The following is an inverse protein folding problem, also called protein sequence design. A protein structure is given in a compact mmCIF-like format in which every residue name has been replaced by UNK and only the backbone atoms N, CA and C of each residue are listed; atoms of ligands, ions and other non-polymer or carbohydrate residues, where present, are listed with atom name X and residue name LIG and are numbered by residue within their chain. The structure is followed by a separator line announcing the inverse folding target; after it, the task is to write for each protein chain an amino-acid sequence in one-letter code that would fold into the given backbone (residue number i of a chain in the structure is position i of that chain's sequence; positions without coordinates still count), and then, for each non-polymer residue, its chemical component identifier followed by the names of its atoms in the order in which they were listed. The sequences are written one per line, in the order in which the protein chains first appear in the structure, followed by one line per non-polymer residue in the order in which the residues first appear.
data_IF_239911008285
#
_entry.id   IF_239911008285
#
_cell.length_a   1.000
_cell.length_b   1.000
_cell.length_c   1.000
_cell.angle_alpha   90.00
_cell.angle_beta   90.00
_cell.angle_gamma   90.00
#
_symmetry.space_group_name_H-M   'P 1'
#
loop_
_entity.id
_entity.type
_entity.pdbx_description
1 polymer ?
#
# COMPACT_ATOMS: atom_id res chain seq x y z
N UNK A 1 -47.29 -14.56 -26.46
CA UNK A 1 -46.55 -14.88 -27.11
C UNK A 1 -45.41 -14.05 -27.90
N UNK A 2 -45.79 -13.82 -29.28
CA UNK A 2 -45.06 -12.71 -30.10
C UNK A 2 -44.77 -11.53 -29.36
N UNK A 3 -45.56 -10.70 -28.73
CA UNK A 3 -45.41 -9.61 -27.78
C UNK A 3 -44.32 -9.65 -26.83
N UNK A 4 -44.23 -11.01 -25.92
CA UNK A 4 -43.52 -11.73 -24.83
C UNK A 4 -42.01 -11.36 -25.74
N UNK A 5 -41.73 -12.18 -26.54
CA UNK A 5 -40.15 -12.44 -27.25
C UNK A 5 -40.02 -11.43 -27.99
N UNK A 6 -40.99 -10.42 -28.15
CA UNK A 6 -40.39 -8.99 -28.91
C UNK A 6 -39.47 -8.06 -27.72
N UNK A 7 -40.55 -7.96 -26.33
CA UNK A 7 -40.48 -7.69 -25.40
C UNK A 7 -38.93 -7.84 -24.58
N UNK A 8 -38.57 -9.30 -24.46
CA UNK A 8 -37.78 -9.79 -23.98
C UNK A 8 -36.68 -9.16 -24.84
N UNK A 9 -36.18 -9.44 -26.63
CA UNK A 9 -35.28 -8.81 -27.01
C UNK A 9 -35.06 -7.50 -27.36
N UNK A 10 -36.34 -6.71 -26.80
CA UNK A 10 -36.12 -5.27 -27.15
C UNK A 10 -35.45 -5.32 -25.77
N UNK A 11 -35.44 -5.90 -24.06
CA UNK A 11 -34.94 -5.60 -23.26
C UNK A 11 -33.18 -5.96 -22.82
N UNK A 12 -33.53 -7.30 -23.79
CA UNK A 12 -31.90 -7.55 -23.91
C UNK A 12 -31.28 -6.92 -24.99
N UNK A 13 -31.85 -6.20 -25.82
CA UNK A 13 -31.01 -5.22 -26.76
C UNK A 13 -30.58 -3.77 -26.21
N UNK A 14 -31.47 -3.66 -25.09
CA UNK A 14 -31.97 -2.04 -24.24
C UNK A 14 -29.79 -2.61 -23.08
N UNK A 15 -30.17 -3.53 -22.59
CA UNK A 15 -29.03 -4.26 -22.02
C UNK A 15 -27.89 -4.17 -22.51
N UNK A 16 -28.14 -4.66 -23.70
CA UNK A 16 -26.55 -4.65 -24.19
C UNK A 16 -25.89 -2.86 -24.79
N UNK A 17 -27.29 -2.27 -25.09
CA UNK A 17 -26.49 -1.15 -25.57
C UNK A 17 -25.79 -0.33 -24.13
N UNK A 18 -26.60 -0.84 -23.00
CA UNK A 18 -25.99 -0.26 -21.78
C UNK A 18 -24.87 -0.76 -20.70
N UNK A 19 -24.24 -1.60 -21.56
CA UNK A 19 -23.35 -2.51 -21.29
C UNK A 19 -21.94 -1.11 -21.10
N UNK A 20 -21.47 -1.18 -20.01
CA UNK A 20 -20.27 -0.29 -20.04
C UNK A 20 -18.88 -1.12 -21.19
N UNK A 21 -18.25 -0.45 -21.49
CA UNK A 21 -17.46 -0.94 -22.82
C UNK A 21 -16.54 -1.83 -22.06
N UNK A 22 -15.89 -3.00 -22.57
CA UNK A 22 -15.20 -4.30 -21.65
C UNK A 22 -14.18 -3.60 -21.06
N UNK A 23 -13.31 -2.93 -21.43
CA UNK A 23 -12.24 -1.92 -20.69
C UNK A 23 -12.27 -1.16 -19.41
N UNK A 24 -13.69 -0.71 -19.24
CA UNK A 24 -14.27 -0.75 -17.94
C UNK A 24 -14.34 -1.15 -17.02
N UNK A 25 -15.03 -2.56 -17.41
CA UNK A 25 -15.03 -3.93 -16.43
C UNK A 25 -13.36 -4.41 -16.22
N UNK A 26 -12.50 -3.53 -16.97
CA UNK A 26 -10.89 -4.66 -16.60
C UNK A 26 -10.06 -3.49 -15.83
N UNK A 27 -10.57 -2.23 -15.56
CA UNK A 27 -10.09 -1.12 -15.11
C UNK A 27 -10.50 -1.91 -13.77
N UNK A 28 -12.13 -1.81 -13.59
CA UNK A 28 -12.62 -2.39 -12.01
C UNK A 28 -12.50 -3.78 -11.64
N UNK A 29 -12.19 -4.51 -12.26
CA UNK A 29 -11.51 -5.30 -11.94
C UNK A 29 -9.66 -5.64 -11.00
N UNK A 30 -9.30 -4.84 -11.84
CA UNK A 30 -7.99 -4.06 -11.21
C UNK A 30 -7.59 -3.46 -10.19
N UNK A 31 -8.79 -2.16 -9.82
CA UNK A 31 -8.77 -1.69 -8.26
C UNK A 31 -9.32 -2.78 -7.43
N UNK A 32 -9.73 -3.76 -7.53
CA UNK A 32 -10.54 -4.67 -7.02
C UNK A 32 -9.17 -5.60 -6.40
N UNK A 33 -9.04 -6.01 -7.36
CA UNK A 33 -7.16 -7.36 -7.19
C UNK A 33 -6.11 -6.78 -6.86
N UNK A 34 -6.29 -5.30 -6.70
CA UNK A 34 -4.76 -4.57 -5.75
C UNK A 34 -5.37 -4.25 -4.36
N UNK A 35 -6.79 -3.80 -4.32
CA UNK A 35 -7.44 -3.72 -3.21
C UNK A 35 -7.39 -4.85 -2.12
N UNK A 36 -7.62 -5.82 -2.95
CA UNK A 36 -8.01 -7.22 -2.19
C UNK A 36 -6.58 -8.18 -1.61
N UNK A 37 -5.53 -7.62 -2.62
CA UNK A 37 -4.03 -7.82 -2.34
C UNK A 37 -3.36 -6.93 -1.09
N UNK A 38 -3.87 -5.69 -1.05
CA UNK A 38 -3.29 -4.76 0.32
C UNK A 38 -3.84 -5.24 1.42
N UNK A 39 -4.94 -5.68 1.42
CA UNK A 39 -6.20 -6.09 2.70
C UNK A 39 -5.18 -7.74 2.84
N UNK A 40 -4.99 -8.43 2.39
CA UNK A 40 -4.32 -9.82 2.12
C UNK A 40 -3.04 -9.69 2.92
N UNK A 41 -2.42 -8.50 2.59
CA UNK A 41 -0.88 -8.38 3.04
C UNK A 41 -1.22 -7.69 4.38
N UNK A 42 -2.09 -7.25 4.62
CA UNK A 42 -1.88 -6.08 6.10
C UNK A 42 -2.41 -7.15 6.80
N UNK A 43 -3.47 -7.85 6.79
CA UNK A 43 -3.43 -9.33 7.24
C UNK A 43 -2.27 -10.23 7.67
N UNK A 44 -1.70 -10.66 6.39
CA UNK A 44 -0.48 -11.67 6.58
C UNK A 44 0.78 -11.18 7.74
N UNK A 45 0.73 -9.51 7.63
CA UNK A 45 1.47 -8.81 8.28
C UNK A 45 1.32 -9.16 9.41
N UNK A 46 0.01 -9.02 10.04
CA UNK A 46 -0.48 -8.78 11.75
C UNK A 46 -0.59 -10.35 12.10
N UNK A 47 -1.19 -11.21 10.79
CA UNK A 47 -1.37 -12.56 11.24
C UNK A 47 0.05 -13.32 11.38
N UNK A 48 0.99 -13.58 10.80
CA UNK A 48 1.80 -14.86 9.95
C UNK A 48 3.07 -13.50 10.52
N UNK A 49 3.22 -12.70 10.27
CA UNK A 49 4.78 -11.95 10.46
C UNK A 49 4.34 -10.96 11.71
N UNK A 50 3.25 -10.92 12.35
CA UNK A 50 3.18 -10.25 13.95
C UNK A 50 4.28 -9.01 13.24
N UNK A 51 3.76 -8.34 12.91
CA UNK A 51 4.89 -6.71 12.53
C UNK A 51 3.50 -5.68 12.31
N UNK A 52 3.67 -4.32 12.71
CA UNK A 52 2.76 -3.29 12.34
C UNK A 52 3.74 -2.11 12.30
N UNK A 53 3.21 -1.05 12.41
CA UNK A 53 4.08 0.27 12.73
C UNK A 53 4.65 0.47 13.76
N UNK A 54 4.65 -0.58 14.57
CA UNK A 54 5.78 -0.47 15.94
C UNK A 54 7.42 -1.41 15.34
N UNK A 55 7.11 -1.73 14.37
CA UNK A 55 8.38 -2.75 13.65
C UNK A 55 9.17 -1.70 13.69
N UNK A 56 10.61 -2.09 13.33
CA UNK A 56 11.95 -1.10 13.38
C UNK A 56 11.39 -1.07 11.59
N UNK A 57 12.13 0.43 11.62
CA UNK A 57 12.00 1.19 10.08
C UNK A 57 13.56 0.83 9.55
N UNK A 58 13.64 0.12 8.41
CA UNK A 58 12.38 0.25 7.65
C UNK A 58 11.56 -0.56 7.07
N UNK A 59 11.40 -1.55 7.84
CA UNK A 59 10.53 -2.93 7.18
C UNK A 59 9.18 -2.69 7.30
N UNK A 60 8.63 -2.06 7.56
CA UNK A 60 7.45 -1.83 7.76
C UNK A 60 7.06 -1.27 6.06
N UNK A 61 7.98 -0.27 5.69
CA UNK A 61 8.00 0.36 4.42
C UNK A 61 8.65 -0.31 3.17
N UNK A 62 9.04 -1.28 3.58
CA UNK A 62 10.36 -2.29 2.35
C UNK A 62 8.78 -3.22 2.14
N UNK A 63 8.28 -4.12 3.53
CA UNK A 63 7.23 -4.69 3.21
C UNK A 63 6.01 -4.07 2.44
N UNK A 64 5.38 -2.83 2.93
CA UNK A 64 4.39 -2.22 2.02
C UNK A 64 4.92 -2.09 0.47
N UNK A 65 5.89 -1.47 0.45
CA UNK A 65 6.78 -1.46 -1.34
C UNK A 65 6.26 -2.25 -2.08
N UNK A 66 6.80 -3.83 -1.65
CA UNK A 66 7.26 -5.06 -1.90
C UNK A 66 5.40 -5.74 -2.19
N UNK A 67 4.46 -5.05 -1.36
CA UNK A 67 3.12 -5.58 -1.51
C UNK A 67 2.37 -4.68 -2.67
N UNK A 68 2.73 -3.27 -2.82
CA UNK A 68 2.43 -2.61 -4.36
C UNK A 68 2.97 -3.12 -5.19
N UNK A 69 4.45 -3.97 -5.44
CA UNK A 69 4.67 -4.29 -6.71
C UNK A 69 3.76 -5.59 -6.71
N UNK A 70 3.51 -6.63 -5.99
CA UNK A 70 2.42 -7.65 -6.28
C UNK A 70 1.26 -7.47 -6.33
N UNK A 71 1.10 -6.39 -5.52
CA UNK A 71 -0.87 -5.99 -6.34
C UNK A 71 -0.55 -5.40 -7.12
N UNK A 72 0.18 -4.83 -8.06
CA UNK A 72 0.31 -4.18 -9.48
C UNK A 72 0.27 -5.26 -10.82
N UNK A 73 1.00 -6.87 -10.14
CA UNK A 73 1.11 -7.97 -11.01
C UNK A 73 -0.07 -8.25 -11.24
N UNK A 74 -0.49 -8.38 -9.72
CA UNK A 74 -2.13 -9.62 -10.07
C UNK A 74 -3.02 -8.12 -10.46
N UNK A 75 -3.19 -7.55 -10.24
CA UNK A 75 -4.21 -6.29 -11.06
C UNK A 75 -3.92 -6.37 -12.60
N UNK A 76 -2.51 -6.27 -13.19
CA UNK A 76 -2.24 -6.10 -14.66
C UNK A 76 -3.06 -7.25 -14.68
N UNK A 77 -2.81 -8.73 -14.44
CA UNK A 77 -2.95 -9.81 -14.65
C UNK A 77 -4.77 -9.92 -15.07
N UNK A 78 -5.60 -9.70 -14.08
CA UNK A 78 -6.80 -9.78 -13.58
C UNK A 78 -7.35 -8.76 -14.73
N UNK A 79 -6.61 -8.01 -14.37
CA UNK A 79 -7.30 -6.88 -15.71
C UNK A 79 -7.51 -7.48 -16.94
N UNK A 80 -6.13 -7.99 -17.76
CA UNK A 80 -6.57 -8.86 -19.30
C UNK A 80 -7.00 -9.53 -18.71
N UNK A 81 -7.37 -10.62 -17.76
CA UNK A 81 -8.13 -12.03 -18.13
C UNK A 81 -9.65 -11.27 -17.58
N UNK A 82 -9.75 -10.72 -17.12
CA UNK A 82 -11.10 -9.84 -17.37
C UNK A 82 -11.75 -9.60 -18.83
N UNK A 83 -10.42 -8.54 -19.59
CA UNK A 83 -10.76 -8.07 -20.93
C UNK A 83 -11.27 -9.29 -21.62
N UNK A 84 -10.12 -10.35 -21.46
CA UNK A 84 -11.11 -11.56 -22.57
C UNK A 84 -11.74 -12.16 -22.43
N UNK A 85 -12.53 -12.47 -20.70
CA UNK A 85 -13.56 -13.11 -21.26
C UNK A 85 -14.68 -12.21 -21.06
N UNK A 86 -15.02 -10.88 -20.80
CA UNK A 86 -16.16 -9.81 -21.21
C UNK A 86 -15.76 -9.55 -22.85
N UNK A 87 -14.57 -9.86 -23.79
CA UNK A 87 -15.26 -10.32 -25.40
C UNK A 87 -15.40 -11.17 -26.23
N UNK A 88 -14.34 -12.25 -25.23
CA UNK A 88 -14.57 -13.33 -25.86
C UNK A 88 -15.94 -14.19 -25.52
N UNK A 89 -16.28 -13.88 -24.18
CA UNK A 89 -17.59 -14.49 -23.28
C UNK A 89 -17.07 -15.71 -22.99
N UNK A 90 -15.86 -16.42 -23.41
CA UNK A 90 -15.45 -17.39 -22.69
C UNK A 90 -15.35 -17.79 -20.88
N UNK A 91 -15.82 -18.05 -20.38
CA UNK A 91 -15.43 -18.27 -18.79
C UNK A 91 -14.84 -19.14 -18.27
N UNK A 92 -13.53 -19.81 -18.95
CA UNK A 92 -12.44 -20.17 -18.95
C UNK A 92 -10.86 -19.47 -19.34
N UNK A 93 -11.31 -18.25 -17.62
CA UNK A 93 -9.65 -17.88 -17.51
C UNK A 93 -8.90 -18.36 -17.13
N UNK A 94 -8.76 -19.61 -16.76
CA UNK A 94 -7.49 -20.52 -16.32
C UNK A 94 -6.72 -20.99 -17.28
N UNK A 95 -7.30 -20.85 -18.78
CA UNK A 95 -6.50 -20.99 -20.03
C UNK A 95 -5.73 -20.62 -20.40
N UNK A 96 -5.89 -19.30 -20.24
CA UNK A 96 -5.04 -17.63 -20.44
C UNK A 96 -3.65 -18.15 -19.69
N UNK A 97 -4.35 -18.63 -18.19
CA UNK A 97 -3.16 -18.48 -17.46
C UNK A 97 -2.10 -19.16 -17.79
N UNK A 98 -2.87 -20.60 -17.99
CA UNK A 98 -1.79 -22.01 -18.33
C UNK A 98 -0.86 -21.79 -19.31
N UNK A 99 -1.33 -20.77 -20.30
CA UNK A 99 -1.18 -20.39 -21.78
C UNK A 99 0.31 -19.69 -21.62
N UNK A 100 -0.51 -18.57 -20.74
CA UNK A 100 0.94 -17.55 -20.38
C UNK A 100 2.03 -17.80 -19.90
N UNK A 101 1.77 -18.56 -18.67
CA UNK A 101 3.18 -18.89 -17.87
C UNK A 101 3.51 -20.26 -18.55
N UNK A 102 2.98 -21.01 -19.40
CA UNK A 102 3.57 -22.16 -20.08
C UNK A 102 4.59 -21.37 -21.09
N UNK A 103 4.20 -20.25 -21.72
CA UNK A 103 5.24 -19.53 -22.70
C UNK A 103 6.02 -18.88 -21.86
N UNK A 104 6.15 -18.14 -21.09
CA UNK A 104 6.84 -17.59 -20.10
C UNK A 104 7.93 -18.69 -19.57
N UNK A 105 7.24 -20.02 -19.69
CA UNK A 105 8.70 -21.58 -18.83
C UNK A 105 8.97 -22.19 -20.40
N UNK A 106 8.62 -21.60 -21.27
CA UNK A 106 8.47 -22.93 -22.38
C UNK A 106 9.12 -21.83 -23.74
N UNK A 107 9.56 -20.73 -23.49
CA UNK A 107 10.66 -19.81 -24.34
C UNK A 107 12.23 -20.09 -24.32
N UNK A 108 12.50 -21.36 -24.16
CA UNK A 108 13.67 -21.32 -24.32
C UNK A 108 14.25 -22.43 -25.22
N UNK A 109 13.47 -23.19 -26.36
CA UNK A 109 13.54 -23.91 -27.04
C UNK A 109 13.44 -23.39 -28.63
N UNK A 110 13.23 -22.44 -29.03
CA UNK A 110 13.20 -22.13 -30.74
C UNK A 110 13.75 -20.39 -31.52
N UNK A 111 15.09 -21.24 -31.27
CA UNK A 111 15.68 -20.36 -32.42
C UNK A 111 15.61 -20.85 -33.48
N UNK A 112 14.67 -20.11 -34.05
CA UNK A 112 14.37 -19.67 -36.03
C UNK A 112 14.37 -18.57 -36.32
N UNK A 113 15.52 -17.58 -36.03
CA UNK A 113 15.62 -16.41 -37.53
C UNK A 113 14.73 -15.25 -37.95
N UNK A 114 14.77 -14.81 -37.49
CA UNK A 114 14.00 -13.17 -37.88
C UNK A 114 15.76 -12.50 -37.91
N UNK A 115 16.11 -12.44 -39.28
CA UNK A 115 17.56 -11.26 -39.24
C UNK A 115 17.37 -9.78 -39.33
N UNK A 116 16.29 -9.11 -39.05
CA UNK A 116 16.17 -8.01 -38.83
C UNK A 116 15.58 -7.25 -37.58
N UNK A 117 15.60 -8.30 -36.25
CA UNK A 117 15.21 -7.76 -35.14
C UNK A 117 16.18 -8.01 -34.60
N UNK A 118 17.71 -7.61 -34.61
CA UNK A 118 18.84 -7.02 -33.61
C UNK A 118 18.47 -6.15 -32.61
N UNK A 119 17.14 -6.98 -31.39
CA UNK A 119 17.13 -7.12 -29.84
C UNK A 119 17.95 -8.37 -29.64
N UNK A 120 19.04 -8.69 -29.18
CA UNK A 120 19.01 -9.99 -28.96
C UNK A 120 18.36 -10.43 -27.39
N UNK A 121 17.71 -11.82 -27.63
CA UNK A 121 17.18 -12.21 -26.76
C UNK A 121 17.38 -12.17 -25.19
N UNK A 122 18.78 -11.92 -25.32
CA UNK A 122 19.02 -11.85 -23.47
C UNK A 122 18.33 -10.48 -22.88
N UNK A 123 18.07 -9.70 -23.40
CA UNK A 123 17.63 -8.08 -22.58
C UNK A 123 16.07 -8.70 -22.44
N UNK A 124 15.68 -9.99 -21.74
CA UNK A 124 14.00 -9.91 -21.50
C UNK A 124 14.16 -10.12 -20.16
N UNK A 125 15.14 -10.33 -19.50
CA UNK A 125 14.94 -10.56 -17.31
C UNK A 125 15.80 -9.80 -17.34
N UNK A 126 15.80 -9.26 -15.80
CA UNK A 126 17.16 -8.34 -15.07
C UNK A 126 17.57 -9.69 -14.12
N UNK A 127 18.92 -10.21 -13.93
CA UNK A 127 19.32 -10.79 -13.31
C UNK A 127 19.35 -10.13 -11.65
N UNK A 128 18.58 -10.62 -10.83
CA UNK A 128 18.94 -9.83 -9.41
C UNK A 128 18.89 -11.45 -8.68
N UNK A 129 20.08 -10.88 -7.24
CA UNK A 129 20.49 -11.91 -6.98
C UNK A 129 19.78 -13.07 -5.85
N UNK A 130 18.13 -12.30 -6.28
CA UNK A 130 17.24 -13.11 -5.40
C UNK A 130 16.30 -14.06 -6.64
N UNK A 131 16.44 -13.99 -8.19
CA UNK A 131 15.80 -14.68 -9.09
C UNK A 131 16.09 -13.96 -10.70
N UNK A 132 15.40 -14.17 -11.60
CA UNK A 132 15.12 -13.58 -12.64
C UNK A 132 13.76 -12.73 -12.58
N UNK A 133 13.53 -11.56 -13.06
CA UNK A 133 12.39 -10.73 -13.07
C UNK A 133 12.09 -10.37 -14.88
N UNK A 134 11.03 -10.63 -15.06
CA UNK A 134 10.73 -9.84 -16.65
C UNK A 134 10.71 -8.53 -16.46
N UNK A 135 11.27 -7.54 -17.50
CA UNK A 135 11.11 -6.16 -17.96
C UNK A 135 9.72 -5.64 -17.67
N UNK A 136 8.59 -6.42 -18.63
CA UNK A 136 7.60 -6.49 -18.19
C UNK A 136 6.74 -6.32 -16.22
N UNK A 137 7.44 -7.51 -15.67
CA UNK A 137 7.11 -7.66 -14.72
C UNK A 137 7.53 -6.14 -13.69
N UNK A 138 8.68 -5.70 -13.79
CA UNK A 138 9.21 -4.37 -13.02
C UNK A 138 8.59 -3.08 -13.98
N UNK A 139 8.27 -3.13 -15.33
CA UNK A 139 7.07 -2.14 -15.87
C UNK A 139 5.70 -2.16 -15.11
N UNK A 140 5.20 -3.38 -14.41
CA UNK A 140 4.22 -3.15 -14.03
C UNK A 140 4.45 -2.28 -12.47
N UNK A 141 5.33 -3.15 -12.06
CA UNK A 141 5.50 -2.84 -10.67
C UNK A 141 6.01 -0.99 -10.71
N UNK A 142 7.14 -0.34 -11.58
CA UNK A 142 7.15 0.98 -11.53
C UNK A 142 5.61 1.60 -11.79
N UNK A 143 4.55 1.43 -12.77
CA UNK A 143 3.53 1.97 -13.33
C UNK A 143 2.60 2.15 -11.84
N UNK A 144 2.53 0.64 -11.08
CA UNK A 144 2.15 0.41 -9.88
C UNK A 144 2.00 1.39 -8.76
N UNK A 145 3.78 1.58 -8.29
CA UNK A 145 4.17 2.15 -7.35
C UNK A 145 3.97 4.18 -7.46
N UNK A 146 4.13 4.09 -8.80
CA UNK A 146 4.31 5.63 -9.30
C UNK A 146 2.79 5.80 -8.90
N UNK A 147 1.25 5.37 -9.22
CA UNK A 147 0.14 5.53 -9.06
C UNK A 147 -0.17 5.45 -7.55
N UNK A 148 0.40 4.52 -6.84
CA UNK A 148 0.16 4.30 -5.56
C UNK A 148 0.67 5.74 -4.62
N UNK A 149 1.80 5.63 -5.02
CA UNK A 149 2.96 6.90 -4.29
C UNK A 149 2.64 8.22 -4.91
N UNK A 150 3.20 8.72 -6.00
CA UNK A 150 2.91 10.11 -6.27
C UNK A 150 2.13 10.26 -7.02
N UNK A 151 0.85 9.90 -7.78
CA UNK A 151 -0.42 10.07 -8.04
C UNK A 151 -1.79 9.99 -6.64
N UNK A 152 -1.68 9.10 -6.01
CA UNK A 152 -2.72 8.67 -5.11
C UNK A 152 -2.06 9.15 -3.80
N UNK A 153 -1.10 9.96 -3.54
CA UNK A 153 -0.35 9.75 -2.37
C UNK A 153 -0.44 9.20 -0.87
N UNK A 154 0.08 7.61 -1.76
CA UNK A 154 0.00 6.60 -0.68
C UNK A 154 1.51 6.34 0.40
N UNK A 155 1.74 6.03 0.93
CA UNK A 155 2.72 5.54 2.13
C UNK A 155 2.54 4.17 2.31
N UNK A 156 3.99 3.71 1.90
CA UNK A 156 4.20 2.25 2.13
C UNK A 156 4.21 1.47 3.52
N UNK A 157 4.59 2.47 4.41
CA UNK A 157 4.07 2.43 6.00
C UNK A 157 2.74 2.48 6.14
N UNK A 158 1.82 3.03 5.81
CA UNK A 158 0.65 3.18 5.79
C UNK A 158 0.05 1.58 5.41
N UNK A 159 0.33 1.08 4.81
CA UNK A 159 -0.17 -0.62 4.36
C UNK A 159 -0.19 -1.68 5.87
N UNK A 160 1.28 -1.27 6.56
CA UNK A 160 1.38 -1.86 7.78
C UNK A 160 0.10 -2.00 8.67
N UNK A 161 -0.31 -3.10 9.55
CA UNK A 161 -1.19 -2.87 10.56
C UNK A 161 -0.94 -1.81 11.99
N UNK A 162 -1.63 -0.98 12.19
CA UNK A 162 -0.98 0.47 13.16
C UNK A 162 -0.97 -0.33 14.68
N UNK A 163 0.31 -0.08 15.22
CA UNK A 163 0.34 -0.21 16.51
C UNK A 163 -0.59 1.07 17.37
N UNK A 164 -0.73 0.52 18.58
CA UNK A 164 -1.59 1.31 19.67
C UNK A 164 -0.44 1.63 20.53
N UNK A 165 0.69 1.33 20.33
CA UNK A 165 1.80 1.82 21.70
C UNK A 165 3.51 2.55 20.44
N UNK A 166 2.81 2.34 19.27
CA UNK A 166 4.05 3.60 18.04
C UNK A 166 2.79 4.53 17.40
N UNK A 167 3.34 5.00 16.32
CA UNK A 167 2.63 6.02 15.65
C UNK A 167 1.89 5.33 14.34
N UNK A 168 0.60 5.25 14.64
CA UNK A 168 -0.34 4.38 13.86
C UNK A 168 0.18 4.66 12.02
N UNK A 169 -0.74 3.64 11.75
CA UNK A 169 -0.09 3.79 9.46
C UNK A 169 -0.66 5.21 9.74
N UNK A 170 -1.47 5.75 9.66
CA UNK A 170 -2.16 6.94 9.76
C UNK A 170 -1.54 8.52 10.03
N UNK A 171 -0.45 7.95 10.55
CA UNK A 171 -0.02 9.32 12.09
C UNK A 171 0.72 10.25 10.69
N UNK A 172 0.25 11.63 10.69
CA UNK A 172 1.28 12.92 9.67
C UNK A 172 2.24 13.30 10.39
N UNK A 173 3.42 13.09 10.46
CA UNK A 173 4.49 13.27 11.39
C UNK A 173 5.00 15.03 10.60
N UNK A 174 5.20 14.95 9.56
CA UNK A 174 5.34 16.06 8.77
C UNK A 174 5.11 17.58 9.76
N UNK A 175 6.02 18.11 9.92
CA UNK A 175 5.62 19.47 9.97
C UNK A 175 4.39 20.32 9.64
N UNK A 176 5.13 20.02 8.06
CA UNK A 176 4.26 20.85 6.70
C UNK A 176 2.94 20.64 7.09
N UNK A 177 2.16 19.30 7.46
CA UNK A 177 0.74 19.07 7.46
C UNK A 177 0.31 19.28 8.67
N UNK A 178 0.98 19.57 9.43
CA UNK A 178 0.57 19.83 11.12
C UNK A 178 -0.29 19.05 11.64
N UNK A 179 0.46 17.55 11.58
CA UNK A 179 0.01 16.34 12.22
C UNK A 179 0.09 15.99 13.48
N UNK A 180 0.46 16.52 14.07
CA UNK A 180 1.20 16.67 15.54
C UNK A 180 1.31 18.54 16.27
N UNK A 181 0.90 18.26 17.55
CA UNK A 181 1.70 18.92 18.21
C UNK A 181 2.67 18.55 19.64
N UNK A 182 3.45 19.62 19.52
CA UNK A 182 4.88 19.64 20.70
C UNK A 182 3.46 18.97 21.91
N UNK A 183 4.19 18.08 22.64
CA UNK A 183 3.32 17.97 24.22
C UNK A 183 4.46 17.88 25.28
N UNK A 184 3.85 17.99 26.51
CA UNK A 184 4.66 17.54 27.74
C UNK A 184 4.46 16.15 28.26
N UNK A 185 4.58 15.77 29.45
CA UNK A 185 4.35 14.42 30.11
C UNK A 185 2.67 14.95 30.73
N UNK A 186 2.38 16.19 30.92
CA UNK A 186 1.13 16.56 31.17
C UNK A 186 0.22 15.87 30.17
N UNK A 187 -1.72 16.33 30.41
CA UNK A 187 -2.47 15.92 29.45
C UNK A 187 -2.96 17.02 28.95
N UNK A 188 -3.45 16.78 28.11
CA UNK A 188 -3.90 18.58 26.95
C UNK A 188 -4.55 19.19 27.74
N UNK A 189 -3.90 20.21 27.57
CA UNK A 189 -4.79 21.30 27.97
C UNK A 189 -6.29 21.94 27.08
N UNK A 190 -7.16 22.13 27.91
CA UNK A 190 -8.04 22.69 26.64
C UNK A 190 -8.24 23.35 25.36
N UNK A 191 -6.85 24.16 25.38
CA UNK A 191 -6.33 24.78 23.90
C UNK A 191 -6.15 23.81 22.99
N UNK A 192 -4.66 23.17 23.40
CA UNK A 192 -4.30 21.78 22.77
C UNK A 192 -5.36 20.67 22.37
N UNK A 193 -6.25 20.36 23.49
CA UNK A 193 -7.94 19.77 23.19
C UNK A 193 -8.05 20.38 21.82
N UNK A 194 -8.59 21.55 21.55
CA UNK A 194 -9.29 22.35 20.87
C UNK A 194 -8.30 22.05 19.36
N UNK A 195 -7.43 22.15 18.81
CA UNK A 195 -6.12 21.78 18.39
C UNK A 195 -6.37 20.62 17.34
N UNK A 196 -5.98 19.35 18.78
CA UNK A 196 -6.20 18.23 18.11
C UNK A 196 -7.19 17.51 17.89
N UNK A 197 -8.63 18.58 17.96
CA UNK A 197 -9.85 18.06 17.65
C UNK A 197 -9.90 18.63 16.18
N UNK A 198 -9.44 19.62 16.27
CA UNK A 198 -9.64 20.61 14.72
C UNK A 198 -8.71 19.43 13.86
N UNK A 199 -7.26 19.51 14.56
CA UNK A 199 -6.74 18.83 13.49
C UNK A 199 -7.36 17.15 13.05
N UNK A 200 -8.06 16.66 14.13
CA UNK A 200 -8.70 15.15 13.89
C UNK A 200 -9.66 15.08 13.00
N UNK A 201 -10.16 16.02 12.68
CA UNK A 201 -11.60 16.38 11.77
C UNK A 201 -10.43 16.10 10.67
N UNK A 202 -9.71 16.71 10.21
CA UNK A 202 -8.73 17.21 9.17
C UNK A 202 -8.19 16.47 8.43
N UNK A 203 -7.43 15.55 9.39
CA UNK A 203 -6.66 14.72 9.05
C UNK A 203 -6.95 12.75 9.39
N UNK A 204 -8.13 12.72 10.35
CA UNK A 204 -8.26 11.95 10.77
C UNK A 204 -7.49 10.95 11.81
N UNK A 205 -8.25 10.24 12.75
CA UNK A 205 -7.18 9.48 13.79
C UNK A 205 -6.06 9.15 13.15
N UNK A 206 -4.59 8.88 14.02
CA UNK A 206 -3.46 8.61 13.81
C UNK A 206 -3.49 6.76 13.40
N UNK A 207 -4.46 6.06 14.09
CA UNK A 207 -4.45 4.90 14.49
C UNK A 207 -5.54 4.05 13.27
N UNK A 208 -6.73 4.71 13.03
CA UNK A 208 -7.60 4.27 12.30
C UNK A 208 -7.97 4.82 11.49
N UNK A 209 -7.23 6.00 10.91
CA UNK A 209 -7.33 7.01 9.70
C UNK A 209 -8.98 7.54 9.51
N UNK A 210 -9.91 6.88 10.52
CA UNK A 210 -11.09 7.48 10.59
C UNK A 210 -11.39 9.22 11.08
N UNK A 211 -12.10 10.00 10.17
CA UNK A 211 -12.70 11.52 10.54
C UNK A 211 -13.58 11.62 11.29
N UNK A 212 -14.50 10.57 11.81
CA UNK A 212 -15.32 10.33 12.57
C UNK A 212 -16.64 11.38 12.57
N UNK A 213 -16.50 11.76 11.43
CA UNK A 213 -17.96 12.86 10.49
C UNK A 213 -19.16 12.55 10.76
N UNK A 214 -19.79 11.55 10.96
CA UNK A 214 -20.75 10.95 11.18
C UNK A 214 -21.19 10.80 12.91
N UNK A 215 -20.37 10.68 13.64
CA UNK A 215 -20.00 10.72 15.16
C UNK A 215 -20.95 11.49 15.84
N UNK A 216 -21.73 11.68 16.64
CA UNK A 216 -22.51 12.52 17.44
C UNK A 216 -21.80 12.54 18.99
N UNK A 217 -20.63 12.16 19.10
CA UNK A 217 -19.81 12.36 20.17
C UNK A 217 -19.48 13.39 20.11
N UNK A 218 -19.68 14.39 21.55
CA UNK A 218 -19.10 15.72 22.19
C UNK A 218 -17.69 15.53 22.07
N UNK A 219 -17.13 14.92 22.24
CA UNK A 219 -15.43 14.52 21.69
C UNK A 219 -15.08 13.84 20.83
N UNK A 220 -13.99 13.86 19.60
CA UNK A 220 -14.41 12.84 18.68
C UNK A 220 -12.54 12.54 19.02
N UNK A 221 -12.18 13.38 19.06
CA UNK A 221 -9.97 13.40 19.14
C UNK A 221 -9.97 13.56 20.45
N UNK A 222 -8.84 12.38 21.01
CA UNK A 222 -8.34 12.59 22.20
C UNK A 222 -6.63 13.20 21.41
N UNK A 223 -5.90 14.25 22.81
CA UNK A 223 -4.35 14.20 22.54
C UNK A 223 -3.65 13.29 22.94
N UNK A 224 -3.31 11.73 21.74
CA UNK A 224 -2.85 10.46 22.25
C UNK A 224 -1.50 11.08 22.49
N UNK A 225 -0.69 10.62 23.35
CA UNK A 225 0.84 11.10 23.94
C UNK A 225 1.73 9.84 22.95
N UNK A 226 2.23 10.13 21.82
CA UNK A 226 3.18 9.10 21.55
C UNK A 226 4.93 10.02 21.69
N UNK A 227 5.51 8.64 22.16
CA UNK A 227 4.95 7.88 22.70
C UNK A 227 4.56 7.20 24.22
N UNK A 228 3.56 6.17 24.20
CA UNK A 228 2.79 6.24 25.59
C UNK A 228 3.53 6.55 26.56
N UNK A 229 3.16 7.46 27.39
CA UNK A 229 3.33 7.66 28.75
C UNK A 229 4.18 6.63 29.70
N UNK A 230 3.80 5.23 29.36
CA UNK A 230 3.45 4.17 30.35
C UNK A 230 5.09 3.46 29.44
N UNK A 231 5.27 3.86 28.27
CA UNK A 231 6.41 3.21 27.31
C UNK A 231 7.25 4.15 27.60
N UNK A 232 7.45 5.14 27.48
CA UNK A 232 8.48 6.38 27.56
C UNK A 232 8.94 6.51 29.08
N UNK A 233 8.07 6.30 29.83
CA UNK A 233 8.69 5.92 31.76
C UNK A 233 9.44 4.44 31.76
N UNK A 234 8.93 3.66 30.79
CA UNK A 234 9.79 1.97 30.61
C UNK A 234 11.39 2.80 29.67
N UNK A 235 11.18 3.59 28.65
CA UNK A 235 12.94 4.16 27.88
C UNK A 235 13.55 4.71 28.95
N UNK A 236 12.77 5.90 29.80
CA UNK A 236 13.58 6.54 30.38
C UNK A 236 14.19 6.06 31.90
N UNK A 237 13.92 4.80 32.23
CA UNK A 237 14.03 4.04 33.52
C UNK A 237 15.75 3.26 32.57
N UNK A 238 15.91 2.93 31.28
CA UNK A 238 17.13 2.84 30.97
C UNK A 238 18.51 3.88 31.32
N UNK A 239 19.56 2.66 32.42
CA UNK A 239 20.92 3.84 32.95
C UNK A 239 21.22 4.34 31.67
N UNK A 240 21.38 4.27 30.22
CA UNK A 240 22.20 4.86 29.39
C UNK A 240 21.28 5.96 28.94
N UNK A 241 19.83 6.21 29.51
CA UNK A 241 19.13 7.40 28.66
C UNK A 241 19.72 8.43 30.23
N UNK A 242 19.68 7.98 31.11
CA UNK A 242 19.26 8.31 32.58
C UNK A 242 21.58 9.20 32.76
N UNK A 243 21.91 8.53 32.14
CA UNK A 243 23.19 9.01 31.80
C UNK A 243 23.34 10.65 31.13
N UNK A 244 22.53 10.00 29.91
CA UNK A 244 23.02 11.07 28.35
C UNK A 244 22.24 12.26 29.00
N UNK A 245 21.08 12.43 29.95
CA UNK A 245 20.15 13.32 30.30
C UNK A 245 19.31 13.82 29.00
N UNK A 246 19.01 12.71 28.41
CA UNK A 246 17.67 12.76 26.69
C UNK A 246 16.83 12.04 27.32
N UNK A 247 15.61 12.71 28.03
CA UNK A 247 14.35 12.26 28.10
C UNK A 247 13.53 12.51 26.75
N UNK A 248 12.43 11.33 26.79
CA UNK A 248 11.97 11.06 25.69
C UNK A 248 11.02 12.19 25.90
N UNK A 249 10.99 12.80 24.61
CA UNK A 249 9.85 13.72 24.05
C UNK A 249 8.94 13.28 23.39
N UNK A 250 7.57 13.82 23.96
CA UNK A 250 6.06 13.61 23.41
C UNK A 250 5.77 14.55 22.62
N UNK A 251 4.79 13.97 21.68
CA UNK A 251 3.69 15.09 20.88
C UNK A 251 2.78 14.58 20.80
N UNK A 252 1.37 15.34 20.57
CA UNK A 252 0.18 14.67 20.46
C UNK A 252 -0.51 14.37 19.09
N UNK A 253 -1.10 13.29 18.88
CA UNK A 253 -1.59 12.66 18.02
C UNK A 253 -3.09 12.72 17.85
N UNK A 254 -3.97 13.06 17.33
CA UNK A 254 -5.18 13.11 17.46
C UNK A 254 -5.76 11.60 16.96
N UNK A 255 -6.32 10.88 17.98
CA UNK A 255 -6.64 9.82 17.87
C UNK A 255 -8.39 9.61 18.58
N UNK A 256 -8.82 8.94 18.05
CA UNK A 256 -10.26 8.68 18.42
C UNK A 256 -10.75 7.88 19.25
N UNK A 257 -11.43 8.68 20.32
CA UNK A 257 -12.11 7.95 21.64
C UNK A 257 -12.10 6.07 21.60
N UNK A 258 -12.46 5.25 20.44
CA UNK A 258 -12.51 4.30 20.63
C UNK A 258 -11.23 3.58 20.31
N UNK A 259 -10.47 4.42 19.60
CA UNK A 259 -8.54 3.43 19.83
C UNK A 259 -8.17 4.19 20.78
N UNK A 260 -8.26 5.26 21.67
CA UNK A 260 -7.59 5.83 22.75
C UNK A 260 -8.10 4.57 23.54
N UNK A 261 -9.53 4.62 24.28
CA UNK A 261 -9.64 3.49 25.10
C UNK A 261 -8.96 2.09 24.87
N UNK A 262 -9.26 1.27 23.58
CA UNK A 262 -8.23 0.17 23.40
C UNK A 262 -6.95 0.30 23.78
N UNK A 263 -6.40 1.39 23.20
CA UNK A 263 -4.59 1.46 23.35
C UNK A 263 -4.44 1.68 25.17
N UNK A 264 -5.52 2.15 26.06
CA UNK A 264 -5.64 2.35 27.11
C UNK A 264 -6.16 0.71 27.58
N UNK A 265 -6.65 -0.21 27.66
CA UNK A 265 -6.83 -1.24 27.75
C UNK A 265 -5.13 -2.43 27.50
N UNK A 266 -4.97 -2.48 26.17
CA UNK A 266 -3.45 -2.73 26.02
C UNK A 266 -2.53 -2.69 27.14
N UNK A 267 -2.48 -0.97 26.75
CA UNK A 267 -1.05 -0.35 27.94
C UNK A 267 -1.63 -0.83 29.61
N UNK A 268 -2.45 -1.12 30.07
CA UNK A 268 -3.13 -1.20 31.54
C UNK A 268 -2.70 -2.76 31.68
N UNK A 269 -3.02 -3.53 30.35
CA UNK A 269 -2.83 -5.28 30.84
C UNK A 269 -1.46 -5.36 30.98
N UNK A 270 -0.56 -5.06 29.63
CA UNK A 270 0.94 -5.21 29.53
C UNK A 270 1.57 -3.92 30.79
N UNK A 271 1.50 -3.56 31.38
CA UNK A 271 1.84 -2.02 32.82
C UNK A 271 1.70 -3.46 33.99
N UNK A 272 0.63 -4.09 34.28
CA UNK A 272 0.40 -4.93 35.15
C UNK A 272 1.24 -6.41 35.13
N UNK A 273 1.12 -6.60 33.90
CA UNK A 273 2.38 -8.33 33.56
C UNK A 273 3.60 -7.51 33.61
N UNK A 274 4.43 -6.51 33.61
CA UNK A 274 5.88 -6.02 34.03
C UNK A 274 5.33 -5.71 35.47
N UNK A 275 4.45 -5.35 36.13
CA UNK A 275 4.51 -5.04 37.43
C UNK A 275 5.02 -6.67 38.17
N UNK A 276 4.00 -7.42 37.84
CA UNK A 276 4.10 -8.97 38.51
C UNK A 276 5.53 -9.62 37.99
N UNK A 277 5.78 -9.27 36.99
CA UNK A 277 7.25 -10.12 36.67
C UNK A 277 8.22 -9.57 37.42
N UNK A 278 8.26 -8.41 37.65
CA UNK A 278 9.28 -6.85 38.07
C UNK A 278 9.03 -7.97 39.82
N UNK A 279 8.17 -8.04 40.27
CA UNK A 279 7.88 -8.70 41.67
C UNK A 279 7.58 -9.72 41.58
N UNK A 280 8.00 -10.60 41.02
CA UNK A 280 8.62 -11.97 40.78
C UNK A 280 9.79 -12.88 41.79
N UNK A 281 9.60 -13.33 42.40
CA UNK A 281 11.30 -13.96 43.32
C UNK A 281 12.07 -14.49 42.27
N UNK A 282 11.69 -15.10 41.06
CA UNK A 282 12.22 -15.21 40.00
C UNK A 282 13.35 -14.19 39.30
N UNK A 283 12.71 -12.76 39.38
CA UNK A 283 13.63 -11.92 39.08
C UNK A 283 14.80 -11.19 39.96
N UNK A 284 14.96 -11.58 41.03
CA UNK A 284 16.64 -11.30 41.83
C UNK A 284 17.46 -11.82 41.42
N UNK A 285 16.96 -13.33 40.93
CA UNK A 285 18.70 -14.22 40.61
C UNK A 285 17.84 -14.43 38.86
N UNK A 286 17.11 -13.48 38.13
CA UNK A 286 17.36 -13.37 37.12
C UNK A 286 17.59 -12.09 36.56
N UNK A 287 18.67 -11.02 36.76
CA UNK A 287 18.66 -9.71 36.68
C UNK A 287 19.17 -9.00 35.44
N UNK A 288 18.95 -10.15 34.47
CA UNK A 288 18.92 -9.65 32.72
C UNK A 288 17.42 -9.04 32.29
N UNK A 289 17.86 -7.87 32.30
CA UNK A 289 16.95 -6.64 31.78
C UNK A 289 16.18 -7.27 30.39
N UNK A 290 16.83 -8.10 29.55
CA UNK A 290 16.81 -8.11 28.21
C UNK A 290 15.19 -9.73 28.39
N UNK A 291 14.81 -10.18 29.90
CA UNK A 291 13.65 -10.95 29.52
C UNK A 291 12.33 -10.39 29.99
N UNK A 292 12.51 -8.94 30.61
CA UNK A 292 11.19 -7.96 31.35
C UNK A 292 10.33 -7.50 29.88
N UNK A 293 9.27 -7.95 30.03
CA UNK A 293 7.85 -7.31 29.33
C UNK A 293 8.33 -5.97 28.58
N UNK A 294 8.48 -5.57 27.07
CA UNK A 294 8.40 -4.79 26.45
C UNK A 294 7.34 -3.64 26.17
N UNK A 295 7.18 -2.73 27.25
CA UNK A 295 5.63 -1.78 26.81
C UNK A 295 5.55 -1.60 25.37
N UNK A 296 6.54 -1.18 24.47
CA UNK A 296 6.51 -0.97 23.12
C UNK A 296 5.90 -1.67 22.47
N UNK A 297 6.19 -3.00 22.39
CA UNK A 297 5.48 -4.29 21.77
C UNK A 297 4.22 -4.63 22.15
N UNK A 298 3.32 -4.17 23.09
CA UNK A 298 2.10 -4.31 23.53
C UNK A 298 1.32 -4.40 22.32
N UNK A 299 1.08 -3.41 22.23
CA UNK A 299 0.25 -2.08 20.98
C UNK A 299 0.61 -3.06 19.36
N UNK A 300 1.47 -3.55 19.56
CA UNK A 300 1.66 -4.42 17.96
C UNK A 300 1.51 -5.59 17.53
N UNK A 301 1.74 -6.59 16.49
CA UNK A 301 1.57 -8.02 16.11
C UNK A 301 -0.32 -7.94 15.78
N UNK A 302 -0.70 -8.95 16.79
CA UNK A 302 -1.85 -9.53 16.83
C UNK A 302 -2.54 -8.64 17.52
N UNK A 303 -2.31 -7.38 18.30
CA UNK A 303 -2.81 -6.28 19.17
C UNK A 303 -3.31 -5.12 18.18
N UNK A 304 -2.27 -5.07 16.96
CA UNK A 304 -2.88 -4.00 16.33
C UNK A 304 -3.83 -3.86 15.43
N UNK A 305 -4.01 -2.48 14.95
CA UNK A 305 -5.17 -2.36 14.67
C UNK A 305 -5.02 -2.57 12.96
N UNK A 306 -5.73 -3.76 12.50
CA UNK A 306 -6.10 -4.17 11.03
C UNK A 306 -6.95 -2.94 10.60
N UNK A 307 -6.21 -2.69 9.11
CA UNK A 307 -7.26 -1.61 8.38
C UNK A 307 -7.08 -1.86 7.05
N UNK A 308 -6.64 -3.25 6.74
CA UNK A 308 -6.79 -3.54 5.08
C UNK A 308 -8.24 -3.50 4.45
N UNK A 309 -8.80 -3.61 4.86
CA UNK A 309 -10.49 -3.65 4.02
C UNK A 309 -11.05 -2.10 4.48
N UNK A 310 -10.68 -1.19 4.47
CA UNK A 310 -10.97 0.11 4.41
C UNK A 310 -10.54 0.41 3.13
N UNK A 311 -11.42 1.42 2.34
CA UNK A 311 -10.95 1.45 1.28
C UNK A 311 -10.55 3.19 1.60
N UNK A 312 -9.47 3.17 -0.05
CA UNK A 312 -8.33 4.63 0.00
C UNK A 312 -8.44 4.57 -0.99
N UNK A 313 -7.76 6.45 -1.41
CA UNK A 313 -7.43 6.48 -2.41
C UNK A 313 -6.65 6.11 -3.73
N UNK A 314 -5.52 5.58 -2.71
CA UNK A 314 -4.51 4.64 -3.28
C UNK A 314 -4.77 3.19 -3.99
N UNK A 315 -5.99 2.89 -3.67
CA UNK A 315 -6.44 1.85 -4.46
C UNK A 315 -6.41 1.23 -5.47
N UNK A 316 -6.88 2.59 -5.67
CA UNK A 316 -7.46 3.12 -7.26
C UNK A 316 -5.67 2.95 -8.16
N UNK A 317 -4.86 2.52 -7.68
CA UNK A 317 -3.84 2.49 -8.13
C UNK A 317 -3.81 1.33 -8.94
N UNK A 318 -4.58 0.20 -9.13
CA UNK A 318 -5.14 -0.79 -9.54
C UNK A 318 -5.62 -0.85 -11.00
N UNK A 319 -7.09 0.34 -10.94
CA UNK A 319 -7.18 1.09 -11.74
C UNK A 319 -6.34 1.44 -13.24
N UNK A 320 -5.52 2.14 -12.61
CA UNK A 320 -4.44 3.07 -13.19
C UNK A 320 -3.75 1.97 -14.15
N UNK A 321 -3.29 1.01 -13.07
CA UNK A 321 -2.48 -0.47 -14.19
C UNK A 321 -2.90 -1.10 -15.15
N UNK A 322 -4.47 -1.32 -14.31
CA UNK A 322 -5.79 -2.07 -15.70
C UNK A 322 -5.75 -1.68 -16.83
N UNK A 323 -6.07 -0.16 -16.67
CA UNK A 323 -6.09 0.71 -17.20
C UNK A 323 -5.19 1.11 -18.69
N UNK A 324 -3.92 1.55 -18.09
CA UNK A 324 -2.67 1.32 -18.90
C UNK A 324 -2.15 0.04 -19.92
N UNK A 325 -2.61 -1.10 -19.29
CA UNK A 325 -2.64 -2.17 -19.91
C UNK A 325 -3.74 -2.17 -20.83
N UNK A 326 -4.53 -2.09 -20.67
CA UNK A 326 -6.26 -2.33 -21.80
C UNK A 326 -6.20 -1.33 -22.80
N UNK A 327 -6.56 0.33 -22.38
CA UNK A 327 -7.19 0.91 -23.09
C UNK A 327 -5.83 1.40 -23.84
N UNK A 328 -6.45 1.29 -25.65
CA UNK A 328 -5.70 1.35 -26.98
C UNK A 328 -4.66 0.32 -27.17
N UNK A 329 -4.98 -0.76 -26.68
CA UNK A 329 -3.88 -2.21 -26.73
C UNK A 329 -4.89 -2.88 -27.96
N UNK A 330 -4.14 -3.42 -29.08
CA UNK A 330 -4.72 -4.18 -29.61
C UNK A 330 -4.41 -5.51 -29.66
N UNK A 331 -5.10 -6.33 -29.97
CA UNK A 331 -4.89 -7.71 -29.75
C UNK A 331 -3.27 -8.48 -29.78
N UNK A 332 -2.46 -8.12 -30.66
CA UNK A 332 -1.23 -8.42 -31.04
C UNK A 332 -0.01 -7.62 -29.45
N UNK A 333 -0.64 -6.48 -29.30
CA UNK A 333 -0.01 -5.76 -28.21
C UNK A 333 -0.69 -6.46 -26.75
N UNK A 334 -1.70 -7.00 -26.65
CA UNK A 334 -2.38 -7.53 -25.46
C UNK A 334 -1.40 -9.32 -25.09
N UNK A 335 -1.30 -9.64 -26.30
CA UNK A 335 -0.02 -10.88 -26.42
C UNK A 335 1.18 -10.58 -26.12
N UNK A 336 1.67 -9.82 -26.97
CA UNK A 336 3.23 -9.20 -26.91
C UNK A 336 3.26 -8.57 -25.65
N UNK A 337 2.53 -8.39 -24.38
CA UNK A 337 2.73 -7.58 -23.52
C UNK A 337 2.94 -6.68 -23.30
N UNK A 338 2.31 -5.92 -24.29
CA UNK A 338 2.60 -4.52 -24.56
C UNK A 338 4.13 -4.41 -25.24
N UNK A 339 4.76 -4.77 -25.65
CA UNK A 339 6.36 -4.80 -25.41
C UNK A 339 6.28 -3.61 -26.48
N UNK A 340 6.04 -3.54 -27.76
CA UNK A 340 6.40 -2.49 -28.70
C UNK A 340 5.60 -1.10 -28.24
N UNK A 341 4.83 -1.05 -27.77
CA UNK A 341 4.07 0.28 -27.16
C UNK A 341 4.90 0.86 -25.52
N UNK A 342 5.22 0.24 -25.00
CA UNK A 342 6.63 0.54 -23.73
C UNK A 342 8.15 0.59 -24.73
N UNK A 343 8.52 0.15 -25.34
CA UNK A 343 10.14 0.12 -25.75
C UNK A 343 10.79 1.05 -25.59
N UNK A 344 10.28 2.11 -25.54
CA UNK A 344 11.24 3.27 -25.65
C UNK A 344 11.14 3.69 -23.90
N UNK A 345 9.94 3.42 -23.30
CA UNK A 345 10.44 4.26 -21.77
C UNK A 345 11.01 2.71 -20.69
N UNK A 346 11.10 1.59 -21.79
CA UNK A 346 11.97 0.27 -21.07
C UNK A 346 13.21 0.29 -21.12
N UNK A 347 13.73 1.38 -22.28
CA UNK A 347 14.61 1.58 -23.21
C UNK A 347 15.65 3.17 -21.96
N UNK A 348 14.51 4.04 -21.61
CA UNK A 348 14.82 5.32 -20.50
C UNK A 348 14.93 4.60 -18.71
N UNK A 349 14.17 3.61 -18.60
CA UNK A 349 14.33 3.19 -17.99
C UNK A 349 15.67 2.64 -17.46
N UNK A 350 15.93 1.54 -18.37
CA UNK A 350 17.29 0.84 -18.39
C UNK A 350 18.53 1.92 -18.10
N UNK A 351 17.99 2.80 -19.07
CA UNK A 351 19.27 3.94 -18.97
C UNK A 351 19.70 4.72 -17.47
N UNK A 352 18.49 4.58 -17.13
CA UNK A 352 18.01 5.41 -16.02
C UNK A 352 18.48 4.28 -14.57
N UNK A 353 18.28 3.13 -14.84
CA UNK A 353 18.80 1.88 -13.89
C UNK A 353 20.41 1.75 -13.26
N UNK A 354 21.02 2.00 -14.85
CA UNK A 354 22.37 1.84 -15.00
C UNK A 354 22.98 3.18 -14.72
N UNK A 355 22.53 4.39 -14.56
CA UNK A 355 23.08 5.61 -13.92
C UNK A 355 23.15 5.28 -12.70
N UNK A 356 24.52 5.56 -11.48
CA UNK A 356 24.92 5.56 -10.58
C UNK A 356 24.71 6.68 -9.10
N UNK A 357 23.72 7.52 -9.76
CA UNK A 357 23.23 8.38 -8.88
C UNK A 357 21.81 8.50 -8.30
N UNK A 358 21.18 8.44 -7.09
CA UNK A 358 19.93 8.35 -6.78
C UNK A 358 18.73 9.36 -7.53
N UNK A 359 19.43 10.74 -7.58
CA UNK A 359 19.53 12.03 -8.37
C UNK A 359 18.69 11.93 -9.08
N UNK A 360 19.99 11.00 -10.68
CA UNK A 360 19.11 11.01 -11.47
C UNK A 360 18.61 9.90 -12.26
N UNK A 361 18.16 9.08 -10.98
CA UNK A 361 17.41 7.85 -11.38
C UNK A 361 15.91 8.48 -10.90
N UNK A 362 15.52 9.37 -9.73
CA UNK A 362 14.78 10.43 -9.92
C UNK A 362 14.07 10.86 -10.59
N UNK A 363 14.98 11.28 -11.61
CA UNK A 363 14.84 12.40 -12.51
C UNK A 363 14.49 11.72 -13.78
N UNK A 364 15.17 10.64 -14.81
CA UNK A 364 14.79 9.31 -15.38
C UNK A 364 13.29 9.35 -14.93
N UNK A 365 12.95 8.45 -13.78
CA UNK A 365 11.67 8.06 -13.45
C UNK A 365 10.56 8.90 -13.30
N UNK A 366 10.72 10.46 -13.02
CA UNK A 366 9.56 11.83 -13.29
C UNK A 366 9.49 11.73 -15.19
N UNK A 367 10.60 11.49 -15.94
CA UNK A 367 10.42 11.82 -17.45
C UNK A 367 9.70 10.56 -17.85
N UNK A 368 9.64 9.79 -17.85
CA UNK A 368 9.09 8.15 -18.06
C UNK A 368 7.69 8.20 -17.28
N UNK A 369 7.08 8.86 -16.21
CA UNK A 369 6.38 8.88 -15.89
C UNK A 369 5.24 10.10 -16.25
N UNK A 370 6.25 11.23 -16.86
CA UNK A 370 5.38 12.58 -17.62
C UNK A 370 5.07 11.60 -19.20
N UNK A 371 5.90 10.63 -19.59
CA UNK A 371 6.17 10.02 -21.02
C UNK A 371 4.48 9.51 -20.93
N UNK A 372 4.12 8.41 -19.74
CA UNK A 372 2.89 8.29 -19.60
C UNK A 372 1.87 8.62 -19.90
N UNK A 373 2.18 10.01 -18.96
CA UNK A 373 1.10 10.91 -18.80
C UNK A 373 0.47 11.41 -19.96
N UNK A 374 1.24 11.60 -20.75
CA UNK A 374 1.40 12.73 -22.31
C UNK A 374 0.56 11.29 -22.96
N UNK A 375 1.50 10.21 -23.34
CA UNK A 375 0.24 8.81 -23.64
C UNK A 375 -0.86 8.23 -24.11
N UNK A 376 -1.15 8.34 -22.32
CA UNK A 376 -2.43 8.02 -21.53
C UNK A 376 -3.63 8.85 -21.20
N UNK A 377 -3.05 10.08 -21.49
CA UNK A 377 -3.87 11.62 -21.49
C UNK A 377 -3.48 12.80 -22.25
N UNK A 378 -2.95 12.49 -24.00
CA UNK A 378 -2.62 13.64 -24.28
C UNK A 378 -3.76 14.53 -23.93
N UNK A 379 -2.79 15.74 -24.31
CA UNK A 379 -4.10 17.03 -23.80
C UNK A 379 -5.05 16.90 -24.85
N UNK A 380 -5.69 17.31 -25.04
CA UNK A 380 -6.60 17.53 -26.03
C UNK A 380 -6.46 19.19 -25.79
N UNK A 381 -5.25 19.86 -26.94
CA UNK A 381 -4.88 20.53 -27.07
C UNK A 381 -5.85 21.36 -28.60
N UNK A 382 -7.49 20.58 -28.65
CA UNK A 382 -8.21 21.04 -29.73
C UNK A 382 -9.57 21.79 -29.67
N UNK A 383 -9.46 22.44 -27.91
CA UNK A 383 -10.07 23.23 -27.60
C UNK A 383 -9.65 24.83 -27.61
N UNK A 384 -9.64 24.90 -28.95
CA UNK A 384 -9.75 26.46 -29.37
C UNK A 384 -11.11 26.76 -30.38
#
# INVERSE_FOLDING_TARGET
MIALEEARNLALTVWQQQQPPPEVWSVVSGVAAFSTTLAASTWCQQRILRMSTGTLAPFPSLVGFATVCVASVVSHRVSLSTLQVVRSGDTTPWRFWEQSFQRGNSFGNNSNSNPHASFSYADKHLELPVGRVSWHTLRICCIGVVAFKVLLGGRFWAIAPSSYTHLGSFARTSSWMNGSIPATARYASSAERLWVERMGRRIGCHTCGSRMAHSRAAVKFVGDHMPPKAVANQQNARWIRRLLGNPVQFRFFPQCVPCSSKQGTILGKATSDLRAAIASPASLFTRRSSKLPNLARAGGGVQAYNHGLRPRLHHLAGGVVGGVAVLGANEADLMDENRYRYAQWQHDLHEALLQETPQQWLEGFRRGLMAVRKKVWPNDDSSC
#
